data_IF_815362864386
#
_entry.id   IF_815362864386
#
_cell.length_a   1.000
_cell.length_b   1.000
_cell.length_c   1.000
_cell.angle_alpha   90.00
_cell.angle_beta   90.00
_cell.angle_gamma   90.00
#
_symmetry.space_group_name_H-M   'P 1'
#
loop_
_entity.id
_entity.type
_entity.pdbx_description
1 polymer ?
#
# COMPACT_ATOMS: atom_id res chain seq x y z
N UNK A 1 13.55 3.71 -21.20
CA UNK A 1 12.04 3.67 -19.96
C UNK A 1 12.03 3.82 -18.78
N UNK A 2 13.33 3.17 -17.86
CA UNK A 2 13.49 2.98 -16.43
C UNK A 2 13.89 4.53 -15.89
N UNK A 3 14.86 5.42 -16.12
CA UNK A 3 14.39 6.40 -15.88
C UNK A 3 13.07 7.68 -15.07
N UNK A 4 12.21 7.40 -16.15
CA UNK A 4 10.73 8.22 -15.40
C UNK A 4 10.09 7.53 -14.70
N UNK A 5 10.08 6.34 -15.08
CA UNK A 5 9.42 4.93 -13.65
C UNK A 5 9.95 5.23 -11.96
N UNK A 6 11.41 5.10 -12.28
CA UNK A 6 12.11 5.01 -10.99
C UNK A 6 12.19 6.56 -10.55
N UNK A 7 12.34 7.67 -11.17
CA UNK A 7 11.40 9.19 -10.57
C UNK A 7 10.41 8.75 -10.42
N UNK A 8 9.37 8.59 -11.11
CA UNK A 8 7.77 8.47 -10.48
C UNK A 8 7.75 7.65 -9.37
N UNK A 9 8.15 6.43 -8.99
CA UNK A 9 8.25 5.69 -7.76
C UNK A 9 8.94 6.41 -6.70
N UNK A 10 9.66 7.40 -6.70
CA UNK A 10 10.80 7.99 -5.54
C UNK A 10 9.53 8.93 -5.25
N UNK A 11 8.89 10.20 -6.54
CA UNK A 11 7.76 10.76 -5.80
C UNK A 11 6.22 9.88 -5.06
N UNK A 12 6.35 9.63 -5.71
CA UNK A 12 4.57 8.20 -5.92
C UNK A 12 4.84 7.64 -4.09
N UNK A 13 6.03 7.07 -3.97
CA UNK A 13 5.82 5.91 -2.70
C UNK A 13 5.61 6.61 -1.11
N UNK A 14 6.44 7.27 -0.86
CA UNK A 14 6.12 8.31 0.12
C UNK A 14 4.86 8.62 0.33
N UNK A 15 4.12 9.61 -0.71
CA UNK A 15 2.28 10.01 -1.04
C UNK A 15 1.78 9.08 -0.55
N UNK A 16 1.77 7.48 -1.23
CA UNK A 16 0.55 6.33 -1.32
C UNK A 16 0.95 5.91 -0.16
N UNK A 17 2.41 5.68 0.69
CA UNK A 17 2.76 5.44 2.18
C UNK A 17 1.94 6.01 3.59
N UNK A 18 1.65 7.30 2.90
CA UNK A 18 0.79 8.93 3.71
C UNK A 18 -0.38 7.87 3.74
N UNK A 19 -0.97 7.84 2.27
CA UNK A 19 -2.30 7.65 2.42
C UNK A 19 -2.79 6.44 2.76
N UNK A 20 -2.06 5.65 2.61
CA UNK A 20 -2.63 4.09 3.33
C UNK A 20 -2.46 3.98 4.63
N UNK A 21 -0.95 5.29 5.06
CA UNK A 21 -1.54 4.93 7.28
C UNK A 21 -2.48 5.91 7.09
N UNK A 22 -3.18 6.82 6.42
CA UNK A 22 -4.63 8.04 6.66
C UNK A 22 -5.88 6.70 6.81
N UNK A 23 -5.67 6.72 5.72
CA UNK A 23 -6.63 5.15 5.42
C UNK A 23 -7.13 4.18 6.23
N UNK A 24 -5.99 3.69 6.70
CA UNK A 24 -5.82 2.48 8.01
C UNK A 24 -6.13 3.20 8.69
N UNK A 25 -6.00 4.07 9.53
CA UNK A 25 -5.98 4.85 10.51
C UNK A 25 -5.14 4.35 11.67
N UNK A 26 -3.75 4.57 10.96
CA UNK A 26 -2.48 3.93 11.36
C UNK A 26 -2.31 4.60 12.53
N UNK A 27 -2.04 4.24 14.09
CA UNK A 27 -1.37 4.50 15.18
C UNK A 27 -0.70 3.75 15.08
N UNK A 28 1.22 4.42 14.69
CA UNK A 28 1.71 3.79 15.19
C UNK A 28 2.27 4.18 16.82
N UNK A 29 2.51 2.65 17.11
CA UNK A 29 2.67 2.21 18.68
C UNK A 29 1.41 2.93 19.47
N UNK A 30 -0.02 2.21 19.71
CA UNK A 30 -0.45 1.92 20.88
C UNK A 30 0.26 1.46 21.63
N UNK A 31 0.63 2.08 22.61
CA UNK A 31 1.24 1.01 24.39
C UNK A 31 0.33 0.01 24.42
N UNK A 32 0.39 -1.15 23.99
CA UNK A 32 -0.07 -2.49 24.49
C UNK A 32 0.77 -2.37 26.26
N UNK A 33 0.09 -1.93 26.78
CA UNK A 33 0.54 -2.37 28.49
C UNK A 33 -0.20 -4.00 28.50
N UNK A 34 0.44 -4.97 29.10
CA UNK A 34 -0.22 -6.32 28.91
C UNK A 34 -1.09 -6.17 30.49
N UNK A 35 -2.61 -5.72 29.59
CA UNK A 35 -3.25 -5.77 30.69
C UNK A 35 -3.76 -7.30 30.62
N UNK A 36 -3.70 -7.91 31.10
CA UNK A 36 -4.47 -9.61 31.86
C UNK A 36 -5.94 -8.78 32.07
N UNK A 37 -6.86 -9.33 32.07
CA UNK A 37 -8.22 -9.92 32.02
C UNK A 37 -8.86 -8.45 32.17
N UNK A 38 -9.47 -7.95 30.53
CA UNK A 38 -10.65 -7.29 30.94
C UNK A 38 -11.42 -7.77 29.65
N UNK A 39 -12.64 -8.07 29.49
CA UNK A 39 -13.52 -8.21 27.94
C UNK A 39 -14.13 -6.89 27.43
N UNK A 40 -13.28 -6.30 27.00
CA UNK A 40 -13.51 -4.56 26.66
C UNK A 40 -12.38 -4.44 25.68
N UNK A 41 -12.89 -4.82 24.25
CA UNK A 41 -12.02 -4.33 23.37
C UNK A 41 -10.88 -3.41 23.33
N UNK A 42 -9.62 -3.38 23.50
CA UNK A 42 -8.78 -2.30 23.83
C UNK A 42 -8.70 -1.18 22.52
N UNK A 43 -9.40 -0.18 22.75
CA UNK A 43 -9.47 1.09 22.11
C UNK A 43 -8.00 1.66 22.34
N UNK A 44 -6.59 1.24 22.42
CA UNK A 44 -5.30 2.10 22.27
C UNK A 44 -4.96 3.22 21.60
N UNK A 45 -6.00 4.05 21.11
CA UNK A 45 -6.24 5.24 20.87
C UNK A 45 -5.00 6.25 21.20
N UNK A 46 -3.76 6.32 21.04
CA UNK A 46 -2.75 6.73 21.85
C UNK A 46 -1.94 8.05 20.74
N UNK A 47 -2.73 8.87 20.55
CA UNK A 47 -3.09 10.43 19.68
C UNK A 47 -3.90 11.24 19.42
N UNK A 48 -3.07 12.46 18.63
CA UNK A 48 -4.59 12.64 18.15
C UNK A 48 -4.68 12.18 16.79
N UNK A 49 -6.23 12.70 16.30
CA UNK A 49 -6.02 12.19 14.87
C UNK A 49 -5.42 13.07 13.71
N UNK A 50 -4.51 12.17 13.17
CA UNK A 50 -3.71 12.48 12.18
C UNK A 50 -4.60 13.30 10.90
N UNK A 51 -5.05 14.65 11.03
CA UNK A 51 -6.06 15.24 10.10
C UNK A 51 -4.62 15.65 8.39
N UNK A 52 -4.79 14.74 7.94
CA UNK A 52 -4.44 14.81 6.23
C UNK A 52 -3.05 14.26 5.77
N UNK A 53 -2.87 14.21 5.08
CA UNK A 53 -1.92 13.48 4.22
C UNK A 53 -0.31 14.27 4.53
N UNK A 54 -0.27 15.31 4.59
CA UNK A 54 0.86 16.29 4.86
C UNK A 54 1.24 15.78 6.75
N UNK A 55 0.35 16.23 7.74
CA UNK A 55 0.49 15.44 8.79
C UNK A 55 0.91 14.32 8.97
N UNK A 56 0.28 13.41 8.24
CA UNK A 56 1.04 11.92 8.30
C UNK A 56 2.61 12.21 7.95
N UNK A 57 3.12 12.60 6.70
CA UNK A 57 4.09 12.61 6.26
C UNK A 57 5.27 13.08 7.47
N UNK A 58 4.69 14.32 7.99
CA UNK A 58 5.50 14.88 8.99
C UNK A 58 5.87 14.15 10.34
N UNK A 59 4.49 12.98 10.60
CA UNK A 59 4.54 12.54 11.78
C UNK A 59 5.52 11.10 11.24
N UNK A 60 5.51 10.37 10.44
CA UNK A 60 6.28 9.44 9.39
C UNK A 60 7.71 9.73 9.91
N UNK A 61 8.14 11.03 9.36
CA UNK A 61 9.38 11.65 9.18
C UNK A 61 10.05 11.62 10.48
N UNK A 62 9.26 11.98 11.66
CA UNK A 62 9.41 12.31 12.78
C UNK A 62 9.69 10.87 13.79
N UNK A 63 9.20 9.68 13.53
CA UNK A 63 9.02 8.62 14.09
C UNK A 63 10.09 7.75 13.66
N UNK A 64 9.91 7.66 12.33
CA UNK A 64 10.34 6.58 11.61
C UNK A 64 11.91 7.42 10.69
N UNK A 65 12.13 8.53 10.11
CA UNK A 65 12.69 9.23 9.52
C UNK A 65 12.36 9.18 7.86
N UNK A 66 13.80 8.74 6.99
CA UNK A 66 13.82 9.10 5.97
C UNK A 66 13.58 7.34 5.27
N UNK A 67 13.81 6.39 6.19
CA UNK A 67 13.75 5.14 5.74
C UNK A 67 12.45 4.36 6.10
N UNK A 68 11.23 5.69 6.91
CA UNK A 68 10.08 5.26 7.00
C UNK A 68 9.07 5.65 6.27
N UNK A 69 9.51 6.77 5.05
CA UNK A 69 8.81 7.18 3.88
C UNK A 69 9.30 6.13 2.91
N UNK A 70 10.21 5.44 2.70
CA UNK A 70 9.97 4.28 1.36
C UNK A 70 9.87 3.11 1.85
N UNK A 71 9.34 2.56 3.14
CA UNK A 71 8.59 1.79 3.26
C UNK A 71 7.88 0.78 1.85
N UNK A 72 7.85 -0.15 1.63
CA UNK A 72 7.22 -0.24 0.05
C UNK A 72 7.36 -0.05 -1.02
N UNK A 73 8.93 0.73 -1.22
CA UNK A 73 9.24 0.97 -2.46
C UNK A 73 9.83 -0.68 -3.39
N UNK A 74 9.92 -1.46 -2.55
CA UNK A 74 10.62 -2.60 -3.04
C UNK A 74 9.65 -3.40 -3.98
N UNK A 75 8.47 -3.73 -3.16
CA UNK A 75 6.68 -4.27 -3.74
C UNK A 75 6.44 -3.13 -5.04
N UNK A 76 6.67 -1.89 -4.67
CA UNK A 76 5.99 -1.51 -5.65
C UNK A 76 6.63 -0.93 -6.77
N UNK A 77 7.83 -1.68 -7.18
CA UNK A 77 9.33 -1.61 -7.73
C UNK A 77 8.62 -2.64 -8.79
N UNK A 78 8.57 -3.74 -8.21
CA UNK A 78 8.46 -5.06 -8.54
C UNK A 78 7.06 -4.83 -9.33
N UNK A 79 6.27 -4.61 -8.31
CA UNK A 79 4.60 -4.49 -9.30
C UNK A 79 4.45 -3.68 -10.31
N UNK A 80 5.17 -2.42 -10.59
CA UNK A 80 5.22 -1.65 -11.92
C UNK A 80 6.05 -2.74 -12.82
N UNK A 81 7.11 -3.30 -12.62
CA UNK A 81 7.61 -4.64 -13.89
C UNK A 81 6.67 -5.13 -14.15
N UNK A 82 5.98 -5.89 -13.57
CA UNK A 82 5.08 -7.00 -13.95
C UNK A 82 4.32 -6.35 -14.23
N UNK A 83 2.96 -5.74 -13.74
CA UNK A 83 2.32 -4.66 -14.58
C UNK A 83 2.67 -4.22 -15.88
N UNK A 84 3.73 -3.76 -16.40
CA UNK A 84 4.23 -3.32 -17.04
C UNK A 84 4.37 -4.32 -18.32
N UNK A 85 4.79 -5.44 -17.67
CA UNK A 85 5.35 -6.78 -18.76
C UNK A 85 3.88 -7.26 -19.35
N UNK A 86 2.92 -7.22 -18.26
CA UNK A 86 1.43 -7.56 -18.32
C UNK A 86 0.89 -6.55 -19.49
N UNK A 87 0.95 -5.32 -19.67
CA UNK A 87 0.32 -4.15 -20.43
C UNK A 87 1.00 -4.61 -21.68
N UNK A 88 2.14 -5.16 -21.68
CA UNK A 88 3.40 -5.39 -22.93
C UNK A 88 2.94 -6.46 -23.75
N UNK A 89 2.44 -7.38 -22.66
CA UNK A 89 2.13 -8.63 -23.77
C UNK A 89 0.46 -8.80 -24.12
N UNK A 90 -0.11 -8.23 -23.51
CA UNK A 90 -1.33 -8.42 -23.57
C UNK A 90 -2.46 -7.07 -24.38
N UNK A 91 -1.13 -6.09 -24.68
CA UNK A 91 -1.74 -5.21 -25.59
C UNK A 91 -1.53 -5.29 -27.20
N UNK A 92 -1.92 -5.59 -28.57
CA UNK A 92 -1.11 -5.64 -29.51
C UNK A 92 -0.99 -4.00 -30.14
N UNK A 93 0.40 -4.10 -30.39
CA UNK A 93 1.10 -2.90 -31.47
C UNK A 93 1.63 -1.70 -30.43
N UNK A 94 2.67 -1.94 -29.37
CA UNK A 94 3.33 -1.28 -28.89
C UNK A 94 4.30 -0.44 -29.40
N UNK A 95 4.35 -0.45 -30.59
CA UNK A 95 5.32 0.28 -31.55
C UNK A 95 5.01 1.93 -31.86
N UNK A 96 3.94 2.59 -31.23
CA UNK A 96 3.73 3.62 -31.09
C UNK A 96 3.51 4.24 -29.50
N UNK A 97 3.86 3.47 -28.38
CA UNK A 97 3.74 3.95 -27.22
C UNK A 97 4.87 5.05 -26.82
N UNK A 98 4.26 6.64 -26.52
CA UNK A 98 5.06 7.24 -25.97
C UNK A 98 4.53 7.35 -24.51
N UNK A 99 5.44 6.97 -23.55
CA UNK A 99 5.73 7.26 -22.35
C UNK A 99 4.96 8.81 -21.83
N UNK A 100 3.71 9.05 -22.06
CA UNK A 100 2.74 10.46 -21.62
C UNK A 100 2.27 10.12 -20.61
N UNK A 101 2.46 9.65 -19.31
CA UNK A 101 1.40 10.50 -18.01
C UNK A 101 0.23 9.39 -18.22
N UNK A 102 -0.59 8.52 -18.95
CA UNK A 102 -1.75 7.82 -18.48
C UNK A 102 -1.89 6.53 -19.20
N UNK A 103 -2.48 5.81 -18.19
CA UNK A 103 -2.84 4.78 -18.40
C UNK A 103 -3.66 4.51 -19.18
N UNK A 104 -3.48 4.50 -21.00
CA UNK A 104 -3.95 4.52 -22.04
C UNK A 104 -4.73 3.14 -21.98
N UNK A 105 -5.44 2.81 -21.81
CA UNK A 105 -6.64 1.55 -21.77
C UNK A 105 -6.73 2.07 -23.43
N UNK A 106 -6.51 0.74 -23.89
CA UNK A 106 -6.36 0.63 -25.86
C UNK A 106 -7.61 0.86 -25.92
N UNK A 107 -8.31 1.49 -27.03
CA UNK A 107 -10.02 1.46 -27.23
C UNK A 107 -9.91 0.30 -27.98
N UNK A 108 -10.23 -1.06 -27.21
CA UNK A 108 -10.20 -2.29 -27.63
C UNK A 108 -12.06 -2.69 -27.04
N UNK A 109 -12.90 -2.88 -26.86
CA UNK A 109 -14.06 -3.25 -26.55
C UNK A 109 -14.23 -3.15 -24.84
N UNK A 110 -15.11 -2.67 -24.26
CA UNK A 110 -15.21 -3.09 -22.86
C UNK A 110 -15.04 -4.28 -22.13
N UNK A 111 -15.82 -5.23 -23.03
CA UNK A 111 -15.00 -6.97 -22.89
C UNK A 111 -13.22 -6.74 -22.52
N UNK A 112 -12.52 -6.26 -23.84
CA UNK A 112 -11.54 -6.75 -23.53
C UNK A 112 -10.74 -5.90 -22.84
N UNK A 113 -10.91 -4.62 -22.26
CA UNK A 113 -10.70 -3.43 -20.85
C UNK A 113 -10.82 -4.65 -19.24
N UNK A 114 -12.48 -5.83 -19.25
CA UNK A 114 -12.44 -6.06 -18.26
C UNK A 114 -11.49 -7.34 -17.83
N UNK A 115 -11.44 -8.03 -19.13
CA UNK A 115 -10.64 -8.92 -19.12
C UNK A 115 -8.92 -8.53 -18.83
N UNK A 116 -8.31 -7.28 -19.71
CA UNK A 116 -7.35 -6.70 -19.35
C UNK A 116 -7.23 -6.26 -17.90
N UNK A 117 -8.25 -5.88 -17.42
CA UNK A 117 -8.52 -5.05 -15.88
C UNK A 117 -8.44 -6.89 -14.84
N UNK A 118 -8.91 -7.46 -15.46
CA UNK A 118 -8.77 -8.88 -14.46
C UNK A 118 -7.44 -9.72 -14.24
N UNK A 119 -6.82 -9.21 -15.30
CA UNK A 119 -5.79 -9.58 -14.99
C UNK A 119 -4.58 -8.87 -14.54
N UNK A 120 -4.67 -7.75 -14.71
CA UNK A 120 -3.84 -6.91 -13.43
C UNK A 120 -4.40 -6.91 -12.11
N UNK A 121 -5.55 -6.90 -11.79
CA UNK A 121 -5.84 -7.63 -10.82
C UNK A 121 -5.31 -8.57 -9.59
N UNK A 122 -4.76 -9.73 -10.54
CA UNK A 122 -4.44 -10.53 -9.83
C UNK A 122 -2.59 -10.30 -10.00
N UNK A 123 -2.24 -9.16 -10.56
CA UNK A 123 -1.15 -8.95 -10.05
C UNK A 123 -1.18 -7.71 -8.72
N UNK A 124 -2.40 -7.13 -8.72
CA UNK A 124 -2.36 -6.04 -8.08
C UNK A 124 -2.52 -6.00 -6.57
N UNK A 125 -3.29 -7.56 -6.41
CA UNK A 125 -3.83 -7.86 -5.24
C UNK A 125 -2.61 -8.23 -4.23
N UNK A 126 -2.32 -9.22 -4.67
CA UNK A 126 -0.59 -9.51 -3.54
C UNK A 126 0.34 -8.40 -3.87
N UNK A 127 0.33 -7.22 -4.53
CA UNK A 127 1.26 -5.91 -4.18
C UNK A 127 0.56 -5.28 -3.06
N UNK A 128 -0.78 -5.09 -3.29
CA UNK A 128 -1.44 -4.13 -2.17
C UNK A 128 -1.42 -4.61 -0.60
N UNK A 129 -1.53 -5.90 -0.80
CA UNK A 129 -0.95 -6.74 0.74
C UNK A 129 0.39 -6.44 1.08
N UNK A 130 1.32 -6.54 0.31
CA UNK A 130 2.73 -6.43 0.14
C UNK A 130 2.82 -4.74 0.56
N UNK A 131 2.46 -3.99 0.16
CA UNK A 131 2.42 -2.94 0.12
C UNK A 131 2.19 -1.97 1.16
N UNK A 132 0.71 -2.65 1.88
CA UNK A 132 0.09 -2.39 3.12
C UNK A 132 0.67 -2.40 3.74
N UNK A 133 1.06 -3.77 4.00
CA UNK A 133 1.23 -4.25 5.46
C UNK A 133 2.49 -3.58 5.55
N UNK A 134 3.56 -3.86 4.16
CA UNK A 134 5.34 -2.97 4.37
C UNK A 134 5.48 -1.47 4.92
N UNK A 135 4.06 -1.13 4.43
CA UNK A 135 3.83 0.48 5.31
C UNK A 135 3.35 0.43 6.67
N UNK A 136 2.19 -0.29 6.99
CA UNK A 136 2.10 -0.29 8.10
C UNK A 136 2.74 -1.20 8.94
N UNK A 137 4.02 -1.82 8.65
CA UNK A 137 4.75 -2.58 9.86
C UNK A 137 5.75 -1.76 10.70
N UNK A 138 5.23 -1.99 12.09
CA UNK A 138 6.64 -0.87 12.81
C UNK A 138 8.00 -1.03 12.63
N UNK A 139 7.92 -2.37 12.55
CA UNK A 139 9.37 -2.84 12.33
C UNK A 139 10.53 -2.26 11.31
N UNK A 140 11.66 -1.96 11.64
CA UNK A 140 12.86 -1.70 10.28
C UNK A 140 12.87 -3.09 9.13
N UNK A 141 12.16 -2.80 8.00
CA UNK A 141 12.47 -3.52 6.96
C UNK A 141 13.89 -3.32 6.46
N UNK A 142 14.20 -4.69 6.50
CA UNK A 142 15.97 -4.74 5.38
C UNK A 142 15.97 -4.36 4.11
N UNK A 143 16.41 -3.76 3.62
CA UNK A 143 15.80 -3.40 1.66
C UNK A 143 16.40 -4.42 0.97
N UNK A 144 17.59 -4.90 1.75
CA UNK A 144 18.85 -5.82 1.22
C UNK A 144 18.06 -7.12 1.55
N UNK A 145 17.05 -7.42 2.27
CA UNK A 145 17.40 -8.94 2.69
C UNK A 145 15.99 -8.85 2.39
N UNK A 146 14.91 -9.33 1.02
CA UNK A 146 13.44 -9.22 1.00
C UNK A 146 12.88 -10.21 1.41
N UNK A 147 13.57 -12.20 1.54
CA UNK A 147 12.73 -12.83 1.73
C UNK A 147 13.13 -12.89 3.71
N UNK A 148 13.34 -12.01 4.29
CA UNK A 148 13.73 -11.57 5.84
C UNK A 148 12.41 -10.98 6.21
N UNK A 149 12.29 -10.01 4.88
CA UNK A 149 11.34 -9.16 5.26
C UNK A 149 10.22 -9.25 4.95
N UNK A 150 10.30 -10.51 4.01
CA UNK A 150 8.72 -11.39 3.63
C UNK A 150 8.22 -12.14 4.73
N UNK A 151 9.54 -12.53 5.53
CA UNK A 151 8.90 -13.31 6.94
C UNK A 151 8.91 -12.51 7.89
N UNK A 152 8.99 -11.67 8.34
CA UNK A 152 8.34 -10.20 9.43
C UNK A 152 6.83 -10.24 8.69
N UNK A 153 6.34 -9.48 7.08
CA UNK A 153 5.35 -9.03 6.91
C UNK A 153 3.96 -10.04 6.71
N UNK A 154 4.28 -11.37 6.58
CA UNK A 154 3.69 -12.35 5.96
C UNK A 154 3.59 -13.10 7.01
N UNK A 155 2.60 -14.36 7.80
CA UNK A 155 2.21 -14.79 9.02
C UNK A 155 2.77 -16.33 8.23
N UNK A 156 3.56 -16.92 9.27
CA UNK A 156 3.79 -18.46 8.96
C UNK A 156 2.69 -19.25 7.96
N UNK A 157 1.69 -19.18 8.47
CA UNK A 157 0.15 -20.01 7.43
C UNK A 157 0.51 -18.95 6.30
N UNK A 158 0.22 -17.57 5.83
CA UNK A 158 0.48 -17.14 4.64
C UNK A 158 1.67 -17.54 3.49
N UNK A 159 2.28 -17.80 3.97
CA UNK A 159 3.70 -18.19 3.20
C UNK A 159 3.75 -19.69 3.06
N UNK A 160 3.30 -20.24 3.92
CA UNK A 160 2.54 -22.29 3.15
C UNK A 160 1.85 -22.12 2.39
N UNK A 161 0.74 -21.26 1.71
CA UNK A 161 -0.66 -21.28 1.44
C UNK A 161 -0.65 -19.90 0.73
N UNK A 162 0.15 -19.31 -0.20
CA UNK A 162 0.26 -18.26 -0.96
C UNK A 162 -1.24 -17.96 -1.48
N UNK A 163 -1.87 -18.84 -1.78
CA UNK A 163 -3.20 -18.58 -2.57
C UNK A 163 -4.44 -17.96 -1.41
N UNK A 164 -4.06 -17.99 -0.39
CA UNK A 164 -4.58 -17.24 0.60
C UNK A 164 -5.04 -15.78 0.70
N UNK A 165 -3.76 -14.94 0.34
CA UNK A 165 -3.29 -14.26 -0.16
C UNK A 165 -4.97 -13.04 -0.70
N UNK A 166 -4.97 -14.08 -1.94
CA UNK A 166 -6.26 -13.68 -2.80
C UNK A 166 -7.68 -13.80 -1.91
N UNK A 167 -7.73 -15.20 -0.99
CA UNK A 167 -9.29 -15.11 -0.52
C UNK A 167 -9.32 -14.38 0.63
N UNK A 168 -8.22 -13.40 0.63
CA UNK A 168 -8.70 -12.31 2.13
C UNK A 168 -10.70 -11.44 1.87
N UNK A 169 -10.84 -11.82 2.59
CA UNK A 169 -12.50 -11.84 2.62
C UNK A 169 -13.16 -10.44 2.30
N UNK A 170 -13.68 -10.09 0.59
CA UNK A 170 -14.67 -8.80 1.07
C UNK A 170 -13.47 -8.02 -0.25
N UNK A 171 -11.47 -8.81 0.14
CA UNK A 171 -10.83 -7.09 -1.23
C UNK A 171 -10.88 -7.73 -1.98
N UNK A 172 -10.99 -8.50 -2.79
CA UNK A 172 -11.03 -9.31 -4.39
C UNK A 172 -12.59 -8.45 -4.56
N UNK A 173 -13.65 -8.80 -4.15
CA UNK A 173 -15.02 -8.16 -4.42
C UNK A 173 -15.11 -6.36 -4.26
N UNK A 174 -14.49 -5.79 -3.49
CA UNK A 174 -13.88 -4.41 -3.41
C UNK A 174 -13.38 -3.98 -4.77
N UNK A 175 -11.98 -4.62 -4.92
CA UNK A 175 -11.53 -4.58 -6.30
C UNK A 175 -11.79 -4.97 -7.34
N UNK A 176 -12.86 -5.90 -7.52
CA UNK A 176 -13.76 -5.96 -8.37
C UNK A 176 -14.78 -5.32 -9.47
N UNK A 177 -15.27 -4.75 -7.74
CA UNK A 177 -16.34 -3.90 -8.28
C UNK A 177 -16.02 -2.35 -8.38
N UNK A 178 -14.42 -1.89 -7.45
CA UNK A 178 -14.07 -1.03 -8.38
C UNK A 178 -13.35 -0.73 -10.01
N UNK A 179 -12.79 -2.13 -10.40
CA UNK A 179 -12.89 -2.21 -11.32
C UNK A 179 -13.71 -1.79 -12.44
N UNK A 180 -15.29 -2.64 -12.18
CA UNK A 180 -15.75 -2.54 -13.10
C UNK A 180 -16.56 -0.93 -13.49
N UNK A 181 -16.66 -0.31 -12.41
CA UNK A 181 -16.81 1.04 -12.00
C UNK A 181 -16.03 2.11 -13.05
N UNK A 182 -14.87 1.49 -13.31
CA UNK A 182 -13.56 2.04 -13.87
C UNK A 182 -13.59 1.64 -15.31
N UNK A 183 -13.73 0.28 -15.50
CA UNK A 183 -13.97 -0.16 -16.78
C UNK A 183 -15.35 -0.21 -18.05
N UNK A 184 -15.92 -0.36 -17.02
CA UNK A 184 -17.17 -0.31 -18.13
C UNK A 184 -18.11 0.77 -17.62
N UNK A 185 -18.38 1.54 -16.35
CA UNK A 185 -19.55 2.57 -15.86
C UNK A 185 -18.59 3.86 -16.66
N UNK A 186 -17.39 4.12 -16.18
CA UNK A 186 -16.48 5.66 -16.72
C UNK A 186 -16.15 5.40 -17.75
N UNK A 187 -15.74 4.17 -18.71
CA UNK A 187 -15.47 4.75 -19.78
C UNK A 187 -17.03 4.84 -20.87
N UNK A 188 -18.26 4.06 -20.57
CA UNK A 188 -19.58 4.43 -21.43
C UNK A 188 -19.31 5.84 -21.22
N UNK A 189 -19.48 6.48 -19.88
CA UNK A 189 -19.73 7.53 -19.81
C UNK A 189 -18.59 8.28 -20.67
N UNK A 190 -17.48 8.52 -20.44
CA UNK A 190 -16.59 9.13 -21.61
C UNK A 190 -16.82 8.66 -23.10
N UNK A 191 -17.21 7.45 -23.26
CA UNK A 191 -17.29 7.46 -24.48
C UNK A 191 -18.61 8.56 -25.11
N UNK A 192 -19.51 8.50 -24.71
CA UNK A 192 -20.81 9.12 -24.73
C UNK A 192 -20.86 11.01 -24.55
N UNK A 193 -19.72 11.12 -23.49
CA UNK A 193 -19.64 12.75 -23.73
C UNK A 193 -18.41 13.29 -24.25
N UNK A 194 -17.11 13.06 -24.43
CA UNK A 194 -16.30 12.89 -25.03
C UNK A 194 -15.57 12.01 -26.36
N UNK A 195 -16.51 12.04 -27.05
CA UNK A 195 -15.98 10.92 -28.28
C UNK A 195 -14.79 11.77 -29.16
N UNK A 196 -14.44 12.55 -29.19
CA UNK A 196 -12.90 13.59 -29.74
C UNK A 196 -12.26 12.75 -28.57
N UNK A 197 -12.01 12.53 -27.11
CA UNK A 197 -11.38 12.93 -26.60
C UNK A 197 -10.63 10.96 -26.12
N UNK A 198 -11.98 10.47 -26.60
CA UNK A 198 -11.90 9.05 -26.58
C UNK A 198 -11.37 8.43 -27.02
N UNK A 199 -10.74 8.97 -28.53
CA UNK A 199 -10.32 8.18 -29.49
C UNK A 199 -8.30 8.56 -29.81
N UNK A 200 -7.88 8.83 -28.60
CA UNK A 200 -6.87 9.29 -28.03
C UNK A 200 -6.12 10.53 -28.56
N UNK A 201 -5.66 11.48 -27.94
CA UNK A 201 -5.08 12.36 -28.07
C UNK A 201 -3.53 12.12 -29.02
N UNK A 202 -3.53 11.43 -29.63
CA UNK A 202 -2.14 10.51 -30.27
C UNK A 202 -2.50 11.44 -31.95
N UNK A 203 -3.99 11.86 -31.98
CA UNK A 203 -3.69 12.30 -33.38
C UNK A 203 -2.98 13.97 -33.63
N UNK A 204 -2.39 14.38 -32.71
CA UNK A 204 -2.05 15.86 -32.57
C UNK A 204 -0.61 15.82 -33.28
N UNK A 205 -0.39 15.43 -34.71
CA UNK A 205 0.52 15.96 -35.64
C UNK A 205 0.32 17.26 -36.73
N UNK A 206 -0.81 17.03 -36.78
CA UNK A 206 -1.29 18.21 -37.42
C UNK A 206 -1.60 19.48 -37.05
N UNK A 207 -1.34 20.54 -36.93
CA UNK A 207 -2.01 21.98 -36.84
C UNK A 207 -3.48 22.27 -36.84
N UNK A 208 -3.83 21.60 -37.85
CA UNK A 208 -5.38 22.08 -38.29
C UNK A 208 -6.29 21.02 -37.70
N UNK A 209 -5.79 20.18 -37.22
CA UNK A 209 -6.93 18.80 -36.41
C UNK A 209 -6.66 19.47 -35.08
N UNK A 210 -6.03 19.76 -34.39
CA UNK A 210 -5.79 20.88 -33.28
C UNK A 210 -6.80 21.84 -33.33
N UNK A 211 -7.27 22.59 -34.48
CA UNK A 211 -8.60 23.66 -34.23
C UNK A 211 -9.46 23.27 -34.35
N UNK A 212 -9.64 21.78 -35.04
CA UNK A 212 -11.32 20.99 -35.20
C UNK A 212 -11.38 20.32 -33.86
N UNK A 213 -10.72 19.84 -33.12
CA UNK A 213 -10.79 19.48 -31.69
C UNK A 213 -10.95 20.17 -30.77
N UNK A 214 -10.72 21.30 -30.82
CA UNK A 214 -11.20 22.40 -29.42
C UNK A 214 -12.56 23.18 -29.99
N UNK A 215 -12.72 22.93 -31.37
CA UNK A 215 -14.31 22.99 -31.82
C UNK A 215 -15.79 22.63 -31.75
N UNK A 216 -14.80 21.36 -31.44
CA UNK A 216 -15.80 19.95 -31.53
C UNK A 216 -15.98 19.66 -29.45
N UNK A 217 -15.21 20.55 -29.03
CA UNK A 217 -15.51 19.69 -27.20
C UNK A 217 -16.30 21.58 -26.70
N UNK A 218 -17.60 20.81 -26.48
CA UNK A 218 -18.74 21.49 -26.34
C UNK A 218 -18.34 21.57 -24.81
N UNK A 219 -18.25 23.11 -24.13
CA UNK A 219 -17.47 23.45 -22.36
C UNK A 219 -18.76 22.48 -21.34
N UNK A 220 -20.12 22.33 -22.01
CA UNK A 220 -20.92 22.03 -21.26
C UNK A 220 -20.60 20.66 -20.99
N UNK A 221 -20.32 19.60 -22.26
CA UNK A 221 -20.09 18.48 -21.82
C UNK A 221 -18.41 18.10 -21.19
N UNK A 222 -17.72 18.76 -20.91
CA UNK A 222 -16.61 18.44 -20.15
C UNK A 222 -17.04 18.65 -19.13
N UNK A 223 -17.34 19.84 -18.53
CA UNK A 223 -18.29 20.15 -17.21
C UNK A 223 -19.08 18.96 -16.45
N UNK A 224 -20.04 18.68 -17.36
CA UNK A 224 -20.80 17.45 -16.78
C UNK A 224 -19.68 16.09 -16.76
N UNK A 225 -18.94 15.95 -17.61
CA UNK A 225 -18.06 15.07 -17.25
C UNK A 225 -16.87 15.54 -16.09
N UNK A 226 -16.81 16.44 -15.80
CA UNK A 226 -15.44 16.52 -14.39
C UNK A 226 -16.97 16.15 -13.45
N UNK A 227 -18.16 16.64 -13.37
CA UNK A 227 -18.89 16.34 -12.61
C UNK A 227 -18.93 14.93 -11.92
N UNK A 228 -19.05 14.18 -13.16
CA UNK A 228 -19.33 12.83 -13.21
C UNK A 228 -18.32 12.21 -12.07
N UNK A 229 -17.22 12.57 -12.84
CA UNK A 229 -15.63 12.37 -12.13
C UNK A 229 -15.48 12.80 -10.62
N UNK A 230 -16.06 13.72 -10.27
CA UNK A 230 -16.16 14.00 -9.07
C UNK A 230 -16.80 13.40 -8.27
N UNK A 231 -18.23 13.43 -8.49
CA UNK A 231 -19.33 12.51 -8.11
C UNK A 231 -18.60 10.35 -7.76
N UNK A 232 -17.82 10.06 -9.00
CA UNK A 232 -17.47 9.09 -8.92
C UNK A 232 -16.17 9.06 -7.84
N UNK A 233 -15.40 9.79 -7.65
CA UNK A 233 -14.31 10.06 -6.40
C UNK A 233 -15.33 10.07 -5.21
N UNK A 234 -16.03 10.20 -5.28
CA UNK A 234 -17.14 10.32 -3.16
C UNK A 234 -17.23 9.29 -3.55
N UNK A 235 -17.94 8.37 -4.24
CA UNK A 235 -18.52 6.58 -4.06
C UNK A 235 -17.72 6.13 -4.00
N UNK A 236 -16.26 6.27 -4.81
CA UNK A 236 -14.94 4.90 -4.93
C UNK A 236 -14.31 5.43 -3.43
N UNK A 237 -14.21 6.61 -2.85
CA UNK A 237 -13.00 6.45 -2.15
C UNK A 237 -13.42 5.80 -0.57
N UNK A 238 -14.54 5.19 -0.03
CA UNK A 238 -14.91 5.01 1.01
C UNK A 238 -14.64 3.02 0.25
N UNK A 239 -14.81 3.08 -0.36
CA UNK A 239 -14.77 1.08 -1.16
C UNK A 239 -12.88 1.36 -1.06
N UNK A 240 -11.94 2.17 -1.35
CA UNK A 240 -10.46 1.84 -0.93
C UNK A 240 -10.23 2.04 0.21
N UNK A 241 -11.08 2.87 1.02
CA UNK A 241 -10.65 2.56 2.47
C UNK A 241 -10.97 1.29 2.62
N UNK A 242 -11.79 0.71 2.42
CA UNK A 242 -12.63 -0.67 2.79
C UNK A 242 -11.14 -1.51 2.29
N UNK A 243 -10.93 -1.69 1.15
CA UNK A 243 -9.92 -2.50 0.71
C UNK A 243 -8.68 -2.29 1.05
N UNK A 244 -8.12 -1.06 1.65
CA UNK A 244 -6.89 -0.69 2.47
C UNK A 244 -7.05 -1.26 3.55
N UNK A 245 -8.26 -1.07 4.41
CA UNK A 245 -8.15 -1.82 6.13
C UNK A 245 -8.21 -2.98 5.51
N UNK A 246 -9.04 -4.01 4.61
CA UNK A 246 -9.22 -5.13 4.63
C UNK A 246 -7.68 -6.03 4.09
N UNK A 247 -6.82 -4.90 3.38
CA UNK A 247 -5.70 -5.59 3.04
C UNK A 247 -4.80 -5.69 3.97
N UNK A 248 -4.53 -4.73 5.13
CA UNK A 248 -3.84 -4.54 6.60
C UNK A 248 -3.85 -5.47 7.46
N UNK A 249 -5.12 -5.87 7.36
CA UNK A 249 -6.02 -7.27 8.23
C UNK A 249 -4.86 -8.73 8.22
N UNK A 250 -4.47 -9.55 8.64
CA UNK A 250 -3.61 -10.14 9.04
C UNK A 250 -5.18 -11.58 9.08
N UNK A 251 -4.26 -12.34 8.12
CA UNK A 251 -4.94 -13.87 7.89
C UNK A 251 -4.47 -15.20 9.00
N UNK A 252 -5.31 -15.15 9.70
CA UNK A 252 -4.83 -16.24 11.07
C UNK A 252 -5.71 -17.80 10.93
N UNK A 253 -4.99 -18.75 11.47
CA UNK A 253 -5.55 -20.14 11.16
C UNK A 253 -6.74 -20.11 12.54
N UNK A 254 -7.52 -20.68 12.21
CA UNK A 254 -8.64 -20.74 13.03
C UNK A 254 -8.45 -22.02 14.34
N UNK A 255 -7.40 -22.68 13.56
CA UNK A 255 -6.98 -23.71 14.13
C UNK A 255 -6.32 -23.93 15.37
N UNK A 256 -6.52 -24.51 16.54
CA UNK A 256 -5.80 -24.33 18.02
C UNK A 256 -4.63 -25.20 17.79
N UNK A 257 -4.51 -25.95 17.09
CA UNK A 257 -3.68 -27.25 16.25
C UNK A 257 -1.95 -26.14 15.61
N UNK A 258 -2.19 -25.22 15.47
CA UNK A 258 -1.34 -24.84 14.91
C UNK A 258 -0.36 -23.42 15.80
N UNK A 259 -0.67 -23.13 16.61
CA UNK A 259 -0.61 -21.95 18.19
C UNK A 259 0.85 -23.03 18.98
N UNK A 260 0.75 -24.83 18.85
CA UNK A 260 2.27 -25.11 19.50
C UNK A 260 3.18 -25.35 18.49
N UNK A 261 2.61 -24.75 17.34
CA UNK A 261 4.17 -24.90 16.28
C UNK A 261 4.91 -23.66 16.74
N UNK A 262 4.32 -22.95 16.83
CA UNK A 262 4.75 -21.37 16.52
C UNK A 262 5.77 -21.20 18.07
N UNK A 263 5.83 -21.68 18.85
CA UNK A 263 6.69 -21.56 20.20
C UNK A 263 8.09 -21.51 20.07
N UNK A 264 8.41 -22.44 18.78
CA UNK A 264 9.90 -22.54 18.69
C UNK A 264 10.65 -21.45 17.59
N UNK A 265 11.18 -20.83 18.04
CA UNK A 265 12.52 -19.97 17.39
C UNK A 265 11.96 -18.77 16.04
N UNK A 266 11.34 -17.87 17.19
CA UNK A 266 11.33 -16.43 16.89
C UNK A 266 12.71 -15.18 17.27
N UNK A 267 13.63 -15.06 16.15
CA UNK A 267 14.41 -14.36 17.16
C UNK A 267 13.63 -13.04 17.67
N UNK A 268 14.40 -12.58 18.92
CA UNK A 268 14.08 -11.05 19.51
C UNK A 268 14.36 -10.05 18.24
N UNK A 269 13.45 -9.58 17.75
CA UNK A 269 13.40 -8.21 16.66
C UNK A 269 13.87 -7.15 17.73
N UNK A 270 14.85 -6.44 17.37
CA UNK A 270 15.89 -5.07 17.62
C UNK A 270 14.70 -3.81 17.66
N UNK A 271 13.99 -3.52 18.41
CA UNK A 271 13.46 -2.67 18.65
C UNK A 271 13.79 -1.07 18.72
N UNK A 272 13.26 -0.73 17.83
CA UNK A 272 13.61 1.14 17.00
C UNK A 272 13.52 1.61 18.83
N UNK A 273 14.06 1.59 19.87
CA UNK A 273 13.97 2.52 21.15
C UNK A 273 14.96 2.26 21.83
N UNK A 274 15.15 0.88 22.30
CA UNK A 274 16.36 0.17 23.23
C UNK A 274 16.95 0.50 23.35
N UNK A 275 18.11 1.28 22.27
CA UNK A 275 19.55 1.76 22.61
C UNK A 275 20.08 2.63 23.33
N UNK A 276 18.81 3.20 23.93
CA UNK A 276 19.53 4.28 25.63
C UNK A 276 18.47 3.28 27.16
N UNK A 277 17.85 1.81 26.70
CA UNK A 277 17.76 1.36 28.16
C UNK A 277 18.49 0.91 28.25
N UNK A 278 19.20 -0.54 27.67
CA UNK A 278 19.97 -1.51 27.64
C UNK A 278 21.51 -0.97 28.62
N UNK A 279 21.91 -0.57 28.52
CA UNK A 279 23.18 0.43 28.94
C UNK A 279 22.73 0.72 30.34
N UNK A 280 21.62 1.37 30.59
CA UNK A 280 21.32 2.12 31.87
C UNK A 280 20.91 1.26 32.62
N UNK A 281 20.39 -0.14 32.37
CA UNK A 281 19.91 -0.83 33.64
C UNK A 281 21.22 -1.91 33.62
N UNK A 282 21.48 -2.23 32.07
CA UNK A 282 22.89 -3.18 32.67
C UNK A 282 24.06 -2.60 33.07
N UNK A 283 24.25 -1.20 33.01
CA UNK A 283 25.38 -0.47 34.24
C UNK A 283 24.72 -0.94 35.89
N UNK A 284 23.13 -0.60 35.90
CA UNK A 284 23.07 -0.34 37.49
C UNK A 284 22.60 -1.79 37.70
N UNK A 285 22.81 -2.86 37.78
CA UNK A 285 22.70 -3.71 38.14
C UNK A 285 23.85 -4.21 38.41
N UNK A 286 25.23 -4.28 37.72
CA UNK A 286 26.50 -4.72 37.81
C UNK A 286 26.76 -3.81 38.90
N UNK A 287 26.55 -2.22 39.57
CA UNK A 287 26.94 -1.19 40.19
C UNK A 287 26.34 -2.09 41.43
N UNK A 288 25.03 -2.82 41.29
CA UNK A 288 24.24 -3.22 42.61
C UNK A 288 25.18 -4.33 42.88
N UNK A 289 25.41 -5.46 42.12
CA UNK A 289 25.91 -6.60 42.67
C UNK A 289 26.93 -6.33 43.36
N UNK A 290 28.16 -5.18 42.28
CA UNK A 290 29.40 -5.20 43.33
C UNK A 290 29.12 -4.56 44.68
N UNK A 291 28.40 -3.70 44.40
CA UNK A 291 28.17 -3.31 46.04
C UNK A 291 28.00 -3.97 46.84
N UNK A 292 27.04 -4.90 46.48
CA UNK A 292 26.23 -6.21 47.44
C UNK A 292 27.55 -7.54 47.86
N UNK A 293 28.58 -7.54 47.02
CA UNK A 293 29.63 -8.40 47.01
C UNK A 293 30.74 -7.85 48.02
N UNK A 294 31.21 -6.87 47.90
CA UNK A 294 31.58 -5.74 48.90
C UNK A 294 31.27 -5.39 50.55
N UNK A 295 29.89 -5.67 50.24
CA UNK A 295 29.20 -5.56 52.02
C UNK A 295 29.19 -6.95 52.45
N UNK A 296 29.22 -7.61 51.90
CA UNK A 296 29.54 -9.36 52.10
C UNK A 296 30.80 -9.98 52.17
N UNK A 297 31.96 -9.26 52.54
CA UNK A 297 33.18 -9.49 52.43
C UNK A 297 33.80 -8.56 53.23
N UNK A 298 33.09 -8.29 54.29
CA UNK A 298 33.50 -7.26 55.33
C UNK A 298 32.84 -7.95 56.87
N UNK A 299 32.13 -8.71 56.77
CA UNK A 299 31.40 -9.62 57.92
C UNK A 299 32.23 -10.99 58.11
N UNK A 300 33.28 -11.28 57.47
CA UNK A 300 34.18 -12.33 58.14
C UNK A 300 35.10 -12.25 59.16
#
# INVERSE_FOLDING_TARGET
MIGPIGVGLIIAVPLAGAIVRLRANYTPKGLQLDQEDTDVAPQARVGPAVDGIVNMLRRIYRLEGWPGMYKGFVPALISTIVITLWAILTVPGHAKYRPCSQVYVPATSILHGLLYGMGALLVAIPYEILFNRAVCTPHRLPWLQPMQALRTILTPYERRKPWVLYLTPGLLAARMLILVWLVAVAQVVRAKLLPSLSRGLSSVHDPDDQNRMTKHLKPVKLIIFLAFSMASTVILCPLEVLATRLSVQRNHSKTEADRTIDGASDPIPDYLGKKKMSSHYEARMIHTEASSIVEKGWSR
#
